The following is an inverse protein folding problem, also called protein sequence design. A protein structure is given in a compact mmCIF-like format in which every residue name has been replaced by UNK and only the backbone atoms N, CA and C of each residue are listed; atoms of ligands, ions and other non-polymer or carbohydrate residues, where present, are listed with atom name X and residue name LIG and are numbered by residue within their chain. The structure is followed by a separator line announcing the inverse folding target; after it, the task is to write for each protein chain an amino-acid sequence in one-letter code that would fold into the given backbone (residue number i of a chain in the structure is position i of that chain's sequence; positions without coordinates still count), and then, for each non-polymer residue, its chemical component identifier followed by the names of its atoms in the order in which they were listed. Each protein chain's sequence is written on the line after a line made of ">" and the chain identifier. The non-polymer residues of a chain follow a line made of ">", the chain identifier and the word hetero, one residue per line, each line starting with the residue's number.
data_IF_162519771689
#
_entry.id   IF_162519771689
#
_cell.length_a   1.000
_cell.length_b   1.000
_cell.length_c   1.000
_cell.angle_alpha   90.00
_cell.angle_beta   90.00
_cell.angle_gamma   90.00
#
_symmetry.space_group_name_H-M   'P 1'
#
loop_
_entity.id
_entity.type
_entity.pdbx_description
1 polymer ?
#
# COMPACT_ATOMS: atom_id res chain seq x y z
N UNK A 1 -51.69 43.87 -32.98
CA UNK A 1 -51.03 43.27 -31.69
C UNK A 1 -50.07 42.35 -31.88
N UNK A 2 -48.39 43.13 -31.36
CA UNK A 2 -47.76 42.39 -31.57
C UNK A 2 -46.71 42.06 -30.50
N UNK A 3 -47.20 40.87 -30.10
CA UNK A 3 -46.44 40.37 -28.41
C UNK A 3 -44.74 39.58 -28.93
N UNK A 4 -43.95 40.58 -28.82
CA UNK A 4 -42.52 40.57 -28.14
C UNK A 4 -42.39 39.64 -26.78
N UNK A 5 -41.53 38.50 -26.97
CA UNK A 5 -41.37 37.87 -25.46
C UNK A 5 -39.93 37.25 -25.51
N UNK A 6 -39.11 38.03 -24.92
CA UNK A 6 -37.79 37.68 -24.67
C UNK A 6 -37.36 36.38 -24.53
N UNK A 7 -36.56 35.43 -25.01
CA UNK A 7 -36.11 33.64 -24.54
C UNK A 7 -35.33 33.72 -23.01
N UNK A 8 -35.17 33.76 -22.25
CA UNK A 8 -34.24 33.48 -21.48
C UNK A 8 -33.18 32.43 -21.17
N UNK A 9 -32.20 32.90 -22.01
CA UNK A 9 -30.69 31.80 -22.34
C UNK A 9 -30.43 31.89 -20.71
N UNK A 10 -30.61 30.57 -20.02
CA UNK A 10 -29.66 30.30 -19.03
C UNK A 10 -28.64 29.94 -19.22
N UNK A 11 -27.09 30.74 -19.06
CA UNK A 11 -26.06 30.66 -19.08
C UNK A 11 -25.69 29.06 -17.79
N UNK A 12 -25.29 28.01 -18.85
CA UNK A 12 -25.02 27.31 -18.37
C UNK A 12 -23.56 27.31 -17.49
N UNK A 13 -23.64 27.60 -16.38
CA UNK A 13 -22.34 27.52 -15.31
C UNK A 13 -21.11 26.00 -15.57
N UNK A 14 -20.78 25.86 -16.36
CA UNK A 14 -20.13 24.40 -15.80
C UNK A 14 -19.16 24.46 -14.74
N UNK A 15 -20.14 23.69 -13.83
CA UNK A 15 -19.19 23.24 -12.80
C UNK A 15 -17.73 22.51 -13.57
N UNK A 16 -17.16 24.02 -12.58
CA UNK A 16 -15.13 23.85 -12.62
C UNK A 16 -14.87 22.56 -11.69
N UNK A 17 -14.68 21.30 -12.41
CA UNK A 17 -14.39 20.07 -11.87
C UNK A 17 -12.84 20.46 -11.57
N UNK A 18 -12.08 20.38 -10.33
CA UNK A 18 -10.67 20.62 -9.88
C UNK A 18 -10.10 19.31 -10.24
N UNK A 19 -9.59 19.61 -11.20
CA UNK A 19 -8.40 18.15 -11.66
C UNK A 19 -7.27 18.26 -10.72
N UNK A 20 -7.49 17.63 -9.86
CA UNK A 20 -6.51 17.66 -8.56
C UNK A 20 -5.76 16.39 -9.46
N UNK A 21 -4.69 16.04 -9.36
CA UNK A 21 -3.56 15.21 -9.63
C UNK A 21 -3.85 14.00 -8.39
N UNK A 22 -4.01 13.19 -9.12
CA UNK A 22 -4.08 11.97 -8.34
C UNK A 22 -3.08 11.50 -7.10
N UNK A 23 -3.26 12.10 -5.96
CA UNK A 23 -1.95 12.21 -4.68
C UNK A 23 -1.71 10.67 -4.87
N UNK A 24 -0.09 11.23 -4.86
CA UNK A 24 0.68 9.73 -4.92
C UNK A 24 0.25 9.39 -3.78
N UNK A 25 0.27 8.06 -3.78
CA UNK A 25 0.12 6.73 -2.45
C UNK A 25 1.11 6.33 -2.13
N UNK A 26 1.66 6.79 -0.88
CA UNK A 26 3.01 6.02 -0.70
C UNK A 26 2.35 4.55 0.14
N UNK A 27 3.29 3.63 -0.04
CA UNK A 27 2.88 1.88 0.34
C UNK A 27 4.37 1.99 1.19
N UNK A 28 4.11 1.23 2.17
CA UNK A 28 5.24 0.58 3.18
C UNK A 28 5.36 -0.11 3.12
N UNK A 29 6.76 -1.09 2.79
CA UNK A 29 7.22 -2.61 2.55
C UNK A 29 8.01 -2.91 3.82
N UNK A 30 7.90 -3.95 4.40
CA UNK A 30 9.04 -4.57 5.06
C UNK A 30 9.43 -5.61 4.25
N UNK A 31 10.94 -5.55 4.39
CA UNK A 31 11.73 -6.67 3.96
C UNK A 31 12.48 -7.50 4.76
N UNK A 32 12.65 -8.45 4.75
CA UNK A 32 13.93 -9.13 6.15
C UNK A 32 14.75 -10.13 5.05
N UNK A 33 16.11 -9.97 5.65
CA UNK A 33 16.94 -10.35 4.56
C UNK A 33 18.04 -11.01 5.56
N UNK A 34 18.54 -12.24 5.86
CA UNK A 34 19.60 -12.82 6.49
C UNK A 34 21.15 -12.41 5.53
N UNK A 35 21.87 -12.43 6.64
CA UNK A 35 23.34 -12.76 6.15
C UNK A 35 23.89 -13.73 5.20
N UNK A 36 22.88 -14.89 4.68
CA UNK A 36 23.13 -15.87 3.98
C UNK A 36 22.39 -15.17 2.14
N UNK A 37 21.47 -13.62 2.69
CA UNK A 37 20.96 -13.47 1.83
C UNK A 37 19.45 -14.27 1.37
N UNK A 38 19.07 -14.77 2.05
CA UNK A 38 18.24 -15.47 2.43
C UNK A 38 17.17 -14.18 2.55
N UNK A 39 15.77 -14.16 2.11
CA UNK A 39 14.91 -12.91 1.88
C UNK A 39 13.52 -13.41 2.37
N UNK A 40 13.06 -12.97 2.59
CA UNK A 40 11.34 -13.22 3.10
C UNK A 40 10.60 -12.10 1.95
N UNK A 41 9.38 -13.18 1.32
CA UNK A 41 8.68 -11.90 -0.07
C UNK A 41 8.18 -10.51 0.93
N UNK A 42 8.03 -9.73 -0.05
CA UNK A 42 7.59 -8.37 1.07
C UNK A 42 6.10 -8.44 1.90
N UNK A 43 6.42 -7.51 2.56
CA UNK A 43 4.92 -7.26 3.36
C UNK A 43 4.48 -6.19 3.38
N UNK A 44 3.76 -5.52 2.54
CA UNK A 44 3.03 -4.27 1.98
C UNK A 44 2.03 -4.12 2.70
N UNK A 45 2.01 -2.68 3.16
CA UNK A 45 0.58 -1.90 3.87
C UNK A 45 0.33 -0.80 2.81
N UNK A 46 -0.78 -0.98 2.91
CA UNK A 46 -1.45 0.17 2.01
C UNK A 46 -2.10 1.30 2.56
N UNK A 47 -2.15 2.65 2.31
CA UNK A 47 -3.07 3.41 2.95
C UNK A 47 -4.23 3.57 2.73
N UNK A 48 -4.91 3.80 3.28
CA UNK A 48 -6.57 3.88 3.52
C UNK A 48 -7.51 2.04 3.74
N UNK A 49 -8.41 2.42 2.89
CA UNK A 49 -9.17 1.11 2.91
C UNK A 49 -9.01 0.71 1.20
N UNK A 50 -7.73 0.45 0.07
CA UNK A 50 -7.83 0.10 -0.87
C UNK A 50 -6.69 -0.22 -1.24
N UNK A 51 -6.71 -1.50 -1.52
CA UNK A 51 -5.40 -2.11 -1.99
C UNK A 51 -4.85 -1.66 -3.65
N UNK A 52 -3.79 -1.12 -3.46
CA UNK A 52 -3.59 -0.78 -5.03
C UNK A 52 -3.01 -1.80 -6.15
N UNK A 53 -4.09 -2.32 -6.74
CA UNK A 53 -4.20 -3.61 -7.77
C UNK A 53 -2.73 -3.52 -8.27
N UNK A 54 -2.34 -2.34 -9.14
CA UNK A 54 -0.70 -2.82 -9.40
C UNK A 54 0.24 -3.11 -8.32
N UNK A 55 0.58 -3.18 -7.44
CA UNK A 55 0.96 -3.79 -6.43
C UNK A 55 1.07 -5.19 -6.42
N UNK A 56 -0.77 -5.55 -6.51
CA UNK A 56 -0.94 -7.25 -6.46
C UNK A 56 -0.57 -7.49 -7.59
N UNK A 57 -1.04 -7.24 -8.58
CA UNK A 57 -0.86 -8.47 -10.07
C UNK A 57 0.11 -8.73 -10.31
N UNK A 58 1.88 -8.23 -9.32
CA UNK A 58 2.91 -8.60 -10.03
C UNK A 58 3.83 -9.30 -8.67
N UNK A 59 2.90 -9.25 -7.45
CA UNK A 59 2.87 -9.42 -6.34
C UNK A 59 4.13 -10.69 -6.75
N UNK A 60 4.93 -11.36 -5.87
CA UNK A 60 5.91 -12.11 -5.18
C UNK A 60 4.96 -13.27 -4.33
N UNK A 61 5.40 -14.59 -4.88
CA UNK A 61 4.71 -15.16 -4.16
C UNK A 61 5.11 -15.50 -2.76
N UNK A 62 4.14 -15.64 -1.65
CA UNK A 62 4.27 -15.62 -0.21
C UNK A 62 4.51 -13.88 -0.01
N UNK A 63 4.00 -12.59 -0.65
CA UNK A 63 3.65 -11.96 -0.47
C UNK A 63 2.41 -11.17 0.60
N UNK A 64 2.70 -10.69 1.94
CA UNK A 64 1.51 -10.33 2.47
C UNK A 64 1.05 -8.92 1.95
N UNK A 65 -0.11 -9.05 2.06
CA UNK A 65 -0.69 -7.56 1.97
C UNK A 65 -1.76 -7.02 3.30
N UNK A 66 -1.52 -5.37 3.97
CA UNK A 66 -2.62 -4.64 4.70
C UNK A 66 -2.55 -3.90 4.51
N UNK A 67 -3.52 -3.34 4.89
CA UNK A 67 -4.26 -1.80 5.33
C UNK A 67 -3.81 -1.24 6.65
N UNK A 68 -3.27 0.01 6.71
CA UNK A 68 -3.54 0.51 7.86
C UNK A 68 -4.06 2.33 7.34
N UNK A 69 -4.90 2.96 8.13
CA UNK A 69 -5.48 4.47 8.04
C UNK A 69 -4.09 5.40 7.35
N UNK A 70 -3.24 5.45 7.59
CA UNK A 70 -2.04 5.96 7.56
C UNK A 70 -1.09 5.32 6.60
N UNK A 71 -1.37 4.19 6.08
CA UNK A 71 -0.47 3.55 5.36
C UNK A 71 1.20 2.95 6.18
N UNK A 72 1.27 3.39 7.31
CA UNK A 72 2.02 3.31 8.29
C UNK A 72 2.41 1.95 9.25
N UNK A 73 3.75 1.71 9.36
CA UNK A 73 3.53 0.50 10.07
C UNK A 73 3.15 0.77 12.03
N UNK A 74 2.72 -0.07 12.69
CA UNK A 74 2.22 0.33 14.19
C UNK A 74 2.38 -1.09 15.25
N UNK A 75 2.85 -0.86 15.95
CA UNK A 75 2.95 -2.39 16.19
C UNK A 75 2.41 -3.62 16.36
N UNK A 76 0.76 -3.69 16.26
CA UNK A 76 0.44 -5.01 15.46
C UNK A 76 0.61 -5.36 14.56
N UNK A 77 0.77 -4.36 13.54
CA UNK A 77 1.55 -5.19 11.96
C UNK A 77 2.85 -5.27 12.31
N UNK A 78 3.59 -4.95 12.66
CA UNK A 78 4.62 -5.68 13.20
C UNK A 78 5.07 -6.77 14.12
N UNK A 79 4.21 -7.07 14.91
CA UNK A 79 4.17 -8.19 15.92
C UNK A 79 4.10 -9.02 14.42
N UNK A 80 2.32 -9.04 14.20
CA UNK A 80 2.05 -9.82 13.13
C UNK A 80 3.28 -10.39 11.70
N UNK A 81 4.15 -9.49 11.43
CA UNK A 81 5.16 -9.27 10.64
C UNK A 81 5.99 -10.57 10.85
N UNK A 82 6.90 -9.97 12.41
CA UNK A 82 7.84 -10.85 12.61
C UNK A 82 7.50 -12.31 13.46
N UNK A 83 5.68 -12.45 14.06
CA UNK A 83 5.37 -14.04 14.40
C UNK A 83 5.05 -14.67 12.98
N UNK A 84 4.62 -14.42 12.50
CA UNK A 84 3.85 -14.65 11.35
C UNK A 84 4.48 -15.07 10.08
N UNK A 85 4.47 -14.02 9.57
CA UNK A 85 5.95 -13.59 8.35
C UNK A 85 6.75 -14.11 8.59
N UNK A 86 7.95 -13.40 9.08
CA UNK A 86 9.38 -13.74 8.76
C UNK A 86 9.65 -14.94 9.60
N UNK A 87 8.92 -14.76 10.82
CA UNK A 87 9.34 -16.26 11.06
C UNK A 87 9.24 -17.51 10.48
N UNK A 88 8.13 -17.42 9.56
CA UNK A 88 8.18 -18.52 8.27
C UNK A 88 9.68 -18.70 7.41
N UNK A 89 10.11 -17.59 7.31
CA UNK A 89 11.38 -17.52 6.23
C UNK A 89 12.48 -17.52 7.23
N UNK A 90 12.89 -17.00 8.24
CA UNK A 90 13.87 -17.22 8.71
C UNK A 90 14.44 -18.58 9.77
N UNK A 91 13.09 -19.17 9.98
CA UNK A 91 13.35 -20.82 10.32
C UNK A 91 13.91 -22.26 9.16
N UNK A 92 13.73 -21.52 8.09
CA UNK A 92 14.06 -22.30 6.60
C UNK A 92 15.05 -22.44 6.93
N UNK A 93 16.62 -22.16 7.33
CA UNK A 93 17.82 -22.89 7.60
C UNK A 93 18.69 -22.97 8.94
N UNK A 94 19.06 -24.00 8.91
CA UNK A 94 19.50 -24.33 10.63
C UNK A 94 20.08 -23.48 11.62
N UNK A 95 20.00 -23.69 12.91
CA UNK A 95 20.89 -23.17 13.83
C UNK A 95 20.03 -21.19 14.24
N UNK A 96 19.31 -21.50 14.78
CA UNK A 96 18.49 -19.92 15.19
C UNK A 96 19.56 -18.94 15.59
N UNK A 97 20.30 -19.28 16.83
CA UNK A 97 21.50 -18.67 17.20
C UNK A 97 22.57 -17.94 16.26
N UNK A 98 22.87 -18.48 15.00
CA UNK A 98 23.46 -17.72 14.06
C UNK A 98 23.13 -17.11 13.02
N UNK A 99 22.12 -16.87 12.80
CA UNK A 99 21.48 -16.24 11.72
C UNK A 99 20.68 -15.13 11.45
N UNK A 100 21.35 -14.03 11.93
CA UNK A 100 20.98 -12.58 12.07
C UNK A 100 20.16 -12.17 11.06
N UNK A 101 18.54 -11.69 11.33
CA UNK A 101 18.38 -11.32 10.00
C UNK A 101 17.66 -9.22 10.30
N UNK A 102 18.47 -9.10 9.31
CA UNK A 102 18.25 -7.45 9.03
C UNK A 102 16.57 -7.49 8.53
N UNK A 103 15.98 -6.18 8.81
CA UNK A 103 14.78 -5.41 9.13
C UNK A 103 15.09 -4.50 8.26
N UNK A 104 14.90 -4.37 6.64
CA UNK A 104 14.31 -2.81 5.90
C UNK A 104 13.24 -2.47 5.83
N UNK A 105 13.08 -1.42 6.14
CA UNK A 105 11.60 -0.53 6.00
C UNK A 105 11.79 0.26 5.15
N UNK A 106 10.96 0.73 3.75
CA UNK A 106 10.99 1.06 2.34
C UNK A 106 9.37 2.11 2.98
#
# INVERSE_FOLDING_TARGET
>A
MLQSGYGMLTRQVSKTQALTSLRSKTVTMIGGINALGNHAPPFNIFPGKRWQGNFIKSAVAGSVDKMSESGCIYRGIFEENVTSHLARYAALNANVDDNPVTFILL
#
